data_IF_913758107087
#
_entry.id   IF_913758107087
#
_cell.length_a   1.000
_cell.length_b   1.000
_cell.length_c   1.000
_cell.angle_alpha   90.00
_cell.angle_beta   90.00
_cell.angle_gamma   90.00
#
_symmetry.space_group_name_H-M   'P 1'
#
loop_
_entity.id
_entity.type
_entity.pdbx_description
1 polymer ?
#
# COMPACT_ATOMS: atom_id res chain seq x y z
N UNK A 1 14.98 15.45 -0.72
CA UNK A 1 13.66 15.24 -0.42
C UNK A 1 13.19 14.29 0.78
N UNK A 2 12.32 14.28 1.26
CA UNK A 2 11.66 13.09 2.45
C UNK A 2 11.60 11.81 1.66
N UNK A 3 12.30 11.35 2.66
CA UNK A 3 12.84 10.01 2.17
C UNK A 3 10.81 8.88 2.34
N UNK A 4 10.40 9.41 0.93
CA UNK A 4 9.17 8.46 0.54
C UNK A 4 9.26 6.82 -0.05
N UNK A 5 8.47 6.36 0.77
CA UNK A 5 8.74 4.85 0.24
C UNK A 5 6.77 4.36 -0.48
N UNK A 6 6.86 3.72 -1.51
CA UNK A 6 5.85 3.09 -2.08
C UNK A 6 5.81 1.59 -1.85
N UNK A 7 4.76 0.75 -0.80
CA UNK A 7 4.96 -0.52 -0.31
C UNK A 7 3.57 -1.25 -0.38
N UNK A 8 4.13 -2.52 -1.23
CA UNK A 8 3.14 -3.40 -1.48
C UNK A 8 3.56 -5.22 -0.68
N UNK A 9 2.76 -5.95 -0.37
CA UNK A 9 3.49 -6.98 -0.03
C UNK A 9 2.61 -8.22 -0.31
N UNK A 10 3.18 -9.09 -0.74
CA UNK A 10 2.74 -10.47 -1.43
C UNK A 10 3.10 -11.63 -0.29
N UNK A 11 1.68 -12.78 0.17
CA UNK A 11 2.14 -13.85 1.11
C UNK A 11 2.01 -15.13 0.51
N UNK A 12 2.85 -16.40 1.31
CA UNK A 12 2.79 -17.42 1.26
C UNK A 12 1.72 -17.80 0.85
N UNK A 13 0.55 -17.74 1.67
CA UNK A 13 -0.62 -18.69 1.93
C UNK A 13 -1.77 -17.40 1.95
N UNK A 14 -3.02 -17.91 1.56
CA UNK A 14 -4.52 -17.68 1.38
C UNK A 14 -4.68 -17.27 2.82
N UNK A 15 -6.14 -16.65 2.90
CA UNK A 15 -6.64 -16.57 4.04
C UNK A 15 -7.80 -17.71 4.38
N UNK A 16 -8.10 -19.06 3.20
CA UNK A 16 -8.64 -19.57 3.12
C UNK A 16 -7.67 -20.97 3.56
N UNK A 17 -6.55 -20.72 3.89
CA UNK A 17 -5.35 -21.82 4.48
C UNK A 17 -4.78 -21.74 5.76
N UNK A 18 -5.26 -20.28 6.80
CA UNK A 18 -5.03 -19.73 7.81
C UNK A 18 -6.36 -19.80 8.82
N UNK A 19 -7.54 -20.06 8.30
CA UNK A 19 -8.60 -20.42 8.55
C UNK A 19 -9.62 -19.19 8.66
N UNK A 20 -9.68 -17.85 7.76
CA UNK A 20 -10.06 -17.13 7.44
C UNK A 20 -9.18 -15.77 7.95
N UNK A 21 -10.01 -14.22 7.70
CA UNK A 21 -9.55 -13.26 7.63
C UNK A 21 -9.02 -12.88 8.98
N UNK A 22 -9.95 -13.25 10.05
CA UNK A 22 -9.58 -13.07 11.13
C UNK A 22 -8.37 -13.37 11.90
N UNK A 23 -7.61 -14.69 11.20
CA UNK A 23 -6.72 -15.13 11.16
C UNK A 23 -5.31 -13.93 10.73
N UNK A 24 -5.41 -13.07 10.10
CA UNK A 24 -4.09 -12.22 9.26
C UNK A 24 -2.57 -12.37 10.19
N UNK A 25 -2.57 -12.68 11.22
CA UNK A 25 -1.31 -13.14 11.99
C UNK A 25 -1.10 -14.04 11.64
N UNK A 26 -1.78 -15.22 10.95
CA UNK A 26 -1.25 -16.52 10.37
C UNK A 26 -0.86 -16.35 9.11
N UNK A 27 -0.76 -14.96 8.13
CA UNK A 27 -0.37 -15.06 6.84
C UNK A 27 1.63 -15.05 7.11
N UNK A 28 2.19 -15.57 6.19
CA UNK A 28 3.62 -15.45 6.03
C UNK A 28 4.15 -14.67 4.72
N UNK A 29 5.23 -14.19 4.94
CA UNK A 29 5.02 -12.75 4.01
C UNK A 29 5.93 -13.74 3.08
N UNK A 30 5.58 -13.66 1.42
CA UNK A 30 6.55 -14.49 0.60
C UNK A 30 7.23 -13.30 -0.26
N UNK A 31 7.00 -11.98 -0.69
CA UNK A 31 8.12 -10.98 -1.02
C UNK A 31 7.38 -9.28 -0.23
N UNK A 32 8.29 -8.50 0.27
CA UNK A 32 8.01 -7.04 0.07
C UNK A 32 8.95 -6.10 -1.25
N UNK A 33 7.31 -5.70 -2.28
CA UNK A 33 7.75 -4.99 -3.05
C UNK A 33 8.02 -3.13 -2.74
N UNK A 34 9.04 -2.78 -3.20
CA UNK A 34 9.46 -1.42 -2.85
C UNK A 34 9.60 -0.51 -3.78
N UNK A 35 8.90 1.09 -3.53
CA UNK A 35 9.67 2.37 -4.56
C UNK A 35 10.07 2.96 -3.73
N UNK A 36 11.67 3.64 -3.83
CA UNK A 36 12.42 4.19 -2.78
C UNK A 36 12.23 5.97 -3.61
N UNK A 37 11.58 6.78 -3.36
CA UNK A 37 12.12 7.98 -4.12
C UNK A 37 13.14 8.73 -3.25
N UNK A 38 14.32 8.10 -2.39
CA UNK A 38 15.39 8.35 -2.05
C UNK A 38 16.54 7.92 -3.38
N UNK A 39 16.57 6.30 -3.35
CA UNK A 39 17.16 5.85 -4.86
C UNK A 39 16.25 6.12 -6.02
N UNK A 40 14.74 6.19 -6.29
CA UNK A 40 14.29 6.45 -7.50
C UNK A 40 14.64 4.99 -8.09
N UNK A 41 14.24 3.98 -7.24
CA UNK A 41 14.29 2.29 -7.93
C UNK A 41 13.31 1.57 -6.92
N UNK A 42 12.58 0.72 -7.97
CA UNK A 42 11.78 -0.52 -7.55
C UNK A 42 13.12 -1.26 -6.80
N UNK A 43 12.71 -1.58 -5.43
CA UNK A 43 13.52 -3.02 -5.02
C UNK A 43 12.02 -4.15 -4.22
N UNK A 44 12.63 -5.45 -4.20
CA UNK A 44 12.30 -6.87 -3.99
C UNK A 44 12.91 -7.20 -2.48
N UNK A 45 11.85 -7.72 -1.66
CA UNK A 45 12.61 -8.40 -0.27
C UNK A 45 11.92 -9.39 -0.20
N UNK A 46 12.69 -10.41 -0.12
CA UNK A 46 12.05 -11.94 0.16
C UNK A 46 12.17 -11.95 1.82
N UNK A 47 11.68 -13.01 2.71
CA UNK A 47 11.47 -13.33 3.69
C UNK A 47 13.18 -12.99 4.60
N UNK A 48 13.91 -13.55 4.02
CA UNK A 48 15.33 -13.65 4.05
C UNK A 48 16.42 -12.23 4.42
N UNK A 49 15.56 -11.38 3.57
CA UNK A 49 16.31 -10.03 3.40
C UNK A 49 15.59 -8.96 3.64
N UNK A 50 14.25 -9.41 5.14
CA UNK A 50 14.14 -8.51 5.93
C UNK A 50 14.51 -7.81 6.92
N UNK A 51 16.08 -7.72 7.30
CA UNK A 51 16.96 -7.08 8.26
C UNK A 51 17.47 -5.80 7.02
N UNK A 52 17.41 -6.26 5.79
CA UNK A 52 17.89 -5.03 4.62
C UNK A 52 16.59 -4.36 5.12
N UNK A 53 15.48 -4.84 4.39
CA UNK A 53 14.27 -3.84 4.85
C UNK A 53 13.83 -3.09 5.68
N UNK A 54 14.34 -3.69 6.57
CA UNK A 54 14.12 -2.84 8.30
C UNK A 54 15.24 -1.77 8.25
N UNK A 55 16.44 -2.11 7.88
CA UNK A 55 17.41 -0.35 7.58
C UNK A 55 16.91 0.21 6.74
N UNK A 56 15.85 0.06 5.53
CA UNK A 56 15.63 0.68 4.67
C UNK A 56 14.06 1.86 5.74
N UNK A 57 13.02 0.88 6.21
CA UNK A 57 12.48 1.67 7.24
C UNK A 57 12.78 2.56 8.13
N UNK A 58 13.71 1.83 8.73
CA UNK A 58 14.58 2.84 9.91
C UNK A 58 14.76 4.66 9.24
N UNK A 59 14.52 4.75 8.20
CA UNK A 59 15.48 5.84 6.87
C UNK A 59 14.09 6.31 6.51
N UNK A 60 12.90 5.83 6.51
CA UNK A 60 12.09 6.42 5.83
C UNK A 60 10.85 7.33 6.62
N UNK A 61 10.55 8.52 5.63
CA UNK A 61 9.77 9.12 6.76
C UNK A 61 7.92 9.25 6.28
N UNK A 62 7.41 8.50 5.07
CA UNK A 62 6.27 8.03 5.10
C UNK A 62 6.44 6.60 4.37
N UNK A 63 5.24 5.79 4.75
CA UNK A 63 5.03 4.67 3.92
C UNK A 63 3.59 5.02 2.79
N UNK A 64 3.87 4.46 1.84
CA UNK A 64 2.39 5.20 0.87
C UNK A 64 2.32 3.57 0.49
N UNK A 65 0.65 2.79 0.90
CA UNK A 65 0.66 1.56 -0.07
C UNK A 65 -1.23 1.97 -0.36
N UNK A 66 -1.57 0.47 -0.46
CA UNK A 66 -2.99 0.22 -0.40
C UNK A 66 -3.27 -0.87 0.58
N UNK A 67 -4.26 -0.33 1.29
CA UNK A 67 -4.90 -1.00 2.23
C UNK A 67 -3.80 -1.30 3.46
N UNK A 68 -2.47 -0.68 3.02
CA UNK A 68 -1.53 -1.37 3.82
C UNK A 68 -1.84 -0.86 5.46
N UNK A 69 -2.33 -0.08 6.01
CA UNK A 69 -2.57 -0.31 7.46
C UNK A 69 -3.21 -1.44 7.59
N UNK A 70 -4.11 -2.27 7.20
CA UNK A 70 -5.17 -3.52 7.32
C UNK A 70 -4.80 -4.56 7.02
N UNK A 71 -3.57 -4.80 6.29
CA UNK A 71 -2.87 -6.18 5.65
C UNK A 71 -1.93 -5.86 5.86
N UNK A 72 -0.94 -5.09 5.21
CA UNK A 72 0.48 -5.61 4.84
C UNK A 72 1.56 -5.14 6.03
N UNK A 73 1.44 -4.28 6.87
CA UNK A 73 1.65 -3.43 8.09
C UNK A 73 1.54 -4.57 8.95
N UNK A 74 0.30 -5.50 9.54
CA UNK A 74 -0.43 -6.58 10.05
C UNK A 74 0.26 -7.75 9.80
N UNK A 75 0.84 -7.83 8.57
CA UNK A 75 1.56 -9.23 8.52
C UNK A 75 3.12 -9.08 8.48
N UNK A 76 3.71 -7.53 7.98
CA UNK A 76 5.43 -7.56 7.98
C UNK A 76 5.66 -7.54 10.11
N UNK A 77 4.73 -6.89 10.56
CA UNK A 77 4.88 -7.05 12.23
C UNK A 77 5.91 -8.18 12.69
N UNK A 78 5.55 -9.49 11.93
CA UNK A 78 6.50 -10.45 12.47
C UNK A 78 7.68 -10.66 12.07
N UNK A 79 8.43 -10.11 11.27
CA UNK A 79 9.09 -10.31 10.47
C UNK A 79 10.21 -8.99 10.92
N UNK A 80 9.58 -7.66 11.61
CA UNK A 80 10.49 -6.60 11.76
C UNK A 80 10.75 -6.59 13.00
N UNK A 81 11.32 -5.74 14.06
CA UNK A 81 11.90 -5.59 15.25
C UNK A 81 11.41 -4.01 15.75
N UNK A 82 11.86 -3.24 14.59
CA UNK A 82 11.33 -1.69 14.75
C UNK A 82 9.76 -1.52 14.84
N UNK A 83 9.60 -0.53 15.92
CA UNK A 83 7.80 -0.16 16.07
C UNK A 83 7.52 0.92 14.83
N UNK A 84 6.45 0.39 13.89
CA UNK A 84 5.92 0.57 12.67
C UNK A 84 5.24 1.64 12.74
N UNK A 85 4.41 1.44 14.02
CA UNK A 85 3.68 2.51 14.17
C UNK A 85 3.60 4.13 14.30
N UNK A 86 5.44 4.15 14.77
CA UNK A 86 6.06 5.39 14.72
C UNK A 86 6.38 5.87 13.12
N UNK A 87 6.30 5.19 12.08
CA UNK A 87 6.33 5.62 10.69
C UNK A 87 5.02 5.89 9.82
N UNK A 88 4.95 7.57 9.59
CA UNK A 88 3.57 8.04 8.95
C UNK A 88 3.06 6.77 8.13
N UNK A 89 2.15 6.82 7.61
CA UNK A 89 1.27 5.70 6.44
C UNK A 89 0.53 6.89 5.86
N UNK A 90 0.35 6.58 4.32
CA UNK A 90 -0.60 7.19 3.40
C UNK A 90 -1.21 5.67 2.98
N UNK A 91 -2.61 5.41 3.17
CA UNK A 91 -3.30 3.85 2.71
C UNK A 91 -4.27 5.28 1.77
N UNK A 92 -4.14 4.77 0.11
CA UNK A 92 -5.09 5.25 -0.21
C UNK A 92 -6.47 4.26 -0.42
N UNK A 93 -6.74 3.85 0.16
CA UNK A 93 -7.95 2.86 0.11
C UNK A 93 -8.38 3.43 1.68
N UNK A 94 -7.93 3.62 2.47
CA UNK A 94 -8.41 4.11 3.38
C UNK A 94 -9.37 5.28 3.29
N UNK A 95 -8.33 6.11 2.76
CA UNK A 95 -8.54 8.14 2.10
C UNK A 95 -9.72 7.67 1.36
N UNK A 96 -9.93 6.53 0.73
CA UNK A 96 -11.68 6.46 0.00
C UNK A 96 -12.66 5.58 0.91
N UNK A 97 -12.48 5.14 1.75
CA UNK A 97 -13.43 4.51 2.73
C UNK A 97 -13.50 5.82 3.73
N UNK A 98 -12.71 6.70 4.42
CA UNK A 98 -13.12 7.65 5.20
C UNK A 98 -13.79 8.49 4.10
N UNK A 99 -13.51 9.02 2.94
CA UNK A 99 -14.67 9.87 2.50
C UNK A 99 -16.15 9.19 1.74
N UNK A 100 -15.95 7.96 1.36
CA UNK A 100 -17.16 7.11 1.00
C UNK A 100 -18.11 6.20 1.61
N UNK A 101 -17.35 6.04 2.72
CA UNK A 101 -18.01 4.17 3.44
C UNK A 101 -18.22 3.44 2.71
N UNK A 102 -17.22 3.17 1.59
CA UNK A 102 -17.25 1.78 1.12
C UNK A 102 -15.59 1.40 0.35
N UNK A 103 -15.12 0.42 0.37
CA UNK A 103 -14.24 -0.27 0.20
C UNK A 103 -13.69 -0.29 -2.00
N UNK A 104 -12.75 -0.22 -2.55
CA UNK A 104 -12.67 0.06 -3.62
C UNK A 104 -11.10 -0.35 -4.33
N UNK A 105 -11.47 -1.13 -5.25
CA UNK A 105 -10.04 -2.21 -5.69
C UNK A 105 -9.37 -0.97 -6.19
N UNK A 106 -8.14 -1.66 -6.11
CA UNK A 106 -6.57 -0.78 -6.64
C UNK A 106 -7.08 -0.59 -8.46
N UNK A 107 -7.05 -1.91 -8.92
CA UNK A 107 -7.24 -2.04 -10.49
C UNK A 107 -8.79 -0.60 -10.57
N UNK A 108 -9.82 -0.70 -9.83
CA UNK A 108 -10.65 0.91 -9.93
C UNK A 108 -10.52 1.81 -9.98
N UNK A 109 -9.41 2.10 -8.95
CA UNK A 109 -8.38 3.86 -9.05
C UNK A 109 -7.88 3.72 -10.38
N UNK A 110 -6.96 2.78 -10.89
CA UNK A 110 -6.17 2.61 -11.69
C UNK A 110 -6.86 2.86 -12.85
N UNK A 111 -8.03 1.94 -13.02
CA UNK A 111 -8.79 2.52 -14.51
C UNK A 111 -9.25 3.84 -14.57
N UNK A 112 -9.72 4.15 -13.91
CA UNK A 112 -10.42 5.55 -13.46
C UNK A 112 -9.92 7.04 -13.49
N UNK A 113 -8.68 6.74 -13.11
CA UNK A 113 -7.66 7.87 -12.68
C UNK A 113 -6.68 7.75 -13.60
N UNK A 114 -5.72 6.89 -13.86
CA UNK A 114 -5.02 6.59 -14.68
C UNK A 114 -5.35 6.42 -16.03
N UNK A 115 -6.48 5.80 -16.51
CA UNK A 115 -6.97 5.27 -17.77
C UNK A 115 -5.80 3.95 -17.62
N UNK A 116 -5.54 3.49 -16.99
CA UNK A 116 -4.49 1.88 -17.00
C UNK A 116 -5.05 0.81 -16.47
N UNK A 117 -5.51 -0.49 -17.24
CA UNK A 117 -5.70 -1.41 -16.46
C UNK A 117 -4.69 -2.30 -16.02
N UNK A 118 -5.23 -3.02 -14.27
CA UNK A 118 -4.47 -4.22 -14.00
C UNK A 118 -4.10 -5.31 -15.39
N UNK A 119 -3.20 -5.85 -15.48
CA UNK A 119 -2.62 -6.91 -16.33
C UNK A 119 -2.90 -8.33 -15.62
N UNK A 120 -2.81 -8.23 -14.20
CA UNK A 120 -2.31 -9.62 -13.77
C UNK A 120 -3.71 -9.67 -12.63
N UNK A 121 -4.15 -10.77 -11.92
CA UNK A 121 -5.51 -11.29 -11.02
C UNK A 121 -4.24 -11.40 -9.59
N UNK A 122 -4.77 -11.00 -8.66
CA UNK A 122 -4.95 -11.04 -7.15
C UNK A 122 -4.09 -12.36 -6.95
N UNK A 123 -4.90 -13.47 -7.38
CA UNK A 123 -5.00 -14.92 -7.15
C UNK A 123 -3.49 -15.33 -8.08
N UNK A 124 -2.56 -15.10 -8.74
CA UNK A 124 -1.58 -15.27 -9.49
C UNK A 124 -0.60 -15.50 -8.28
N UNK A 125 -0.19 -14.51 -6.78
CA UNK A 125 1.22 -14.61 -6.58
C UNK A 125 0.67 -15.49 -5.87
N UNK A 126 -0.14 -16.39 -4.64
CA UNK A 126 0.20 -17.15 -3.87
C UNK A 126 0.36 -18.39 -4.82
N UNK A 127 -0.18 -18.26 -6.27
CA UNK A 127 0.08 -19.41 -7.23
C UNK A 127 2.14 -19.31 -7.78
N UNK A 128 2.08 -18.47 -7.95
CA UNK A 128 3.58 -18.10 -8.11
C UNK A 128 4.63 -18.62 -7.27
N UNK A 129 4.12 -18.17 -6.01
CA UNK A 129 4.99 -18.69 -4.61
C UNK A 129 5.02 -20.60 -4.47
N UNK A 130 3.69 -20.85 -4.73
CA UNK A 130 3.77 -22.63 -4.54
C UNK A 130 4.53 -22.98 -5.71
N UNK A 131 4.79 -22.51 -7.00
CA UNK A 131 5.13 -23.16 -8.19
C UNK A 131 6.54 -22.72 -7.85
N UNK A 132 7.36 -21.81 -7.00
CA UNK A 132 8.47 -21.55 -7.15
C UNK A 132 8.92 -20.33 -8.10
N UNK A 133 7.72 -20.19 -8.85
CA UNK A 133 8.18 -18.72 -9.38
C UNK A 133 8.11 -17.00 -9.28
N UNK A 134 9.76 -17.49 -8.50
CA UNK A 134 9.65 -16.09 -7.64
C UNK A 134 10.05 -15.08 -8.63
N UNK A 135 10.67 -15.16 -9.48
CA UNK A 135 10.60 -13.69 -10.63
C UNK A 135 9.08 -13.35 -11.02
N UNK A 136 8.27 -13.88 -11.64
CA UNK A 136 6.49 -13.69 -11.72
C UNK A 136 6.25 -13.16 -10.78
N UNK A 137 6.84 -14.11 -9.37
CA UNK A 137 6.08 -12.62 -8.29
C UNK A 137 6.63 -11.76 -8.02
N UNK A 138 8.08 -11.53 -7.96
CA UNK A 138 8.81 -10.11 -7.88
C UNK A 138 8.17 -9.13 -9.17
N UNK A 139 7.91 -9.45 -10.31
CA UNK A 139 7.52 -8.64 -11.00
C UNK A 139 5.97 -8.54 -10.76
N UNK A 140 4.92 -9.11 -10.67
CA UNK A 140 3.76 -9.16 -9.87
C UNK A 140 3.79 -8.12 -8.62
N UNK A 141 4.07 -8.41 -7.27
CA UNK A 141 4.65 -7.28 -6.22
C UNK A 141 4.95 -5.91 -7.29
N UNK A 142 5.96 -5.78 -7.44
CA UNK A 142 6.61 -4.14 -8.17
C UNK A 142 5.63 -3.48 -9.03
N UNK A 143 4.51 -4.48 -9.67
CA UNK A 143 3.25 -4.08 -10.57
C UNK A 143 2.53 -3.19 -9.69
N UNK A 144 2.22 -3.86 -8.52
CA UNK A 144 1.05 -3.07 -7.78
C UNK A 144 2.02 -2.34 -6.68
N UNK A 145 2.93 -1.79 -6.45
CA UNK A 145 3.83 -0.72 -6.56
C UNK A 145 3.96 0.16 -7.52
N UNK A 146 4.43 0.25 -8.41
CA UNK A 146 3.82 0.98 -9.66
C UNK A 146 3.19 1.79 -9.93
N UNK A 147 1.51 0.61 -9.93
CA UNK A 147 0.49 1.49 -9.71
C UNK A 147 -0.15 2.07 -8.42
N UNK A 148 0.12 2.02 -7.60
CA UNK A 148 0.10 2.41 -5.93
C UNK A 148 0.83 3.57 -6.18
N UNK A 149 2.36 4.08 -6.45
CA UNK A 149 2.96 4.99 -7.09
C UNK A 149 2.28 6.16 -7.70
N UNK A 150 2.28 5.66 -9.02
CA UNK A 150 1.14 6.21 -10.12
C UNK A 150 0.10 6.92 -9.55
N UNK A 151 -0.94 6.12 -8.70
CA UNK A 151 -1.94 7.01 -8.23
C UNK A 151 -1.52 7.46 -7.16
N UNK A 152 -0.78 7.61 -6.62
CA UNK A 152 0.05 8.77 -5.46
C UNK A 152 0.47 10.23 -6.39
N UNK A 153 1.24 10.15 -6.90
CA UNK A 153 1.85 11.30 -8.25
C UNK A 153 0.59 11.58 -8.96
N UNK A 154 -0.35 11.18 -9.30
CA UNK A 154 -1.55 11.42 -10.00
C UNK A 154 -2.01 12.34 -8.92
N UNK A 155 -2.62 12.05 -7.87
CA UNK A 155 -3.26 12.73 -6.56
C UNK A 155 -2.03 13.78 -6.37
N UNK A 156 -0.78 13.70 -6.01
CA UNK A 156 -0.24 14.77 -5.58
C UNK A 156 -0.54 16.15 -7.10
N UNK A 157 -0.09 15.57 -7.91
CA UNK A 157 0.22 16.63 -9.04
C UNK A 157 -1.29 17.34 -9.48
N UNK A 158 -2.33 16.34 -9.32
CA UNK A 158 -4.06 16.91 -9.51
C UNK A 158 -4.96 17.42 -8.90
N UNK A 159 -4.63 16.50 -7.67
CA UNK A 159 -5.39 17.12 -5.99
C UNK A 159 -6.73 16.22 -6.56
N UNK A 160 -6.77 14.85 -7.08
CA UNK A 160 -7.80 13.98 -7.09
C UNK A 160 -7.50 12.81 -7.50
N UNK A 161 -8.22 11.73 -6.99
CA UNK A 161 -8.13 10.32 -7.92
C UNK A 161 -9.88 10.03 -8.36
N UNK A 162 -10.15 9.43 -9.22
CA UNK A 162 -11.25 8.77 -9.58
C UNK A 162 -11.50 7.22 -9.12
N UNK A 163 -13.06 6.87 -9.30
CA UNK A 163 -12.95 5.01 -8.75
C UNK A 163 -14.63 5.19 -9.29
N UNK A 164 -15.22 3.69 -9.23
CA UNK A 164 -16.49 3.88 -9.34
C UNK A 164 -17.61 3.48 -7.86
N UNK A 165 -18.19 4.72 -7.70
CA UNK A 165 -19.04 4.99 -6.63
C UNK A 165 -19.82 3.99 -6.95
N UNK A 166 -20.87 2.93 -5.78
CA UNK A 166 -22.01 2.33 -5.25
C UNK A 166 -22.87 3.04 -4.24
N UNK A 167 -22.77 3.79 -4.29
CA UNK A 167 -23.69 4.81 -3.23
C UNK A 167 -25.30 4.78 -3.99
N UNK A 168 -25.46 4.72 -5.07
CA UNK A 168 -26.80 5.06 -5.86
C UNK A 168 -26.92 3.33 -6.75
N UNK A 169 -28.28 3.45 -7.50
CA UNK A 169 -29.19 2.37 -7.97
C UNK A 169 -27.51 1.89 -9.37
N UNK A 170 -27.30 2.89 -9.79
CA UNK A 170 -26.57 2.31 -10.79
C UNK A 170 -24.86 2.74 -10.78
N UNK A 171 -23.91 2.11 -10.90
CA UNK A 171 -22.37 2.63 -10.31
C UNK A 171 -21.58 3.64 -11.59
N UNK A 172 -21.42 4.54 -11.38
CA UNK A 172 -20.88 5.86 -11.72
C UNK A 172 -19.52 5.91 -11.22
N UNK A 173 -18.64 6.70 -12.03
CA UNK A 173 -17.75 7.36 -11.93
C UNK A 173 -17.34 8.29 -10.76
N UNK A 174 -16.67 8.51 -9.42
CA UNK A 174 -16.62 9.66 -8.93
C UNK A 174 -15.44 10.13 -8.91
N UNK A 175 -15.30 11.53 -9.05
CA UNK A 175 -14.16 12.01 -8.55
C UNK A 175 -13.95 12.68 -6.48
N UNK A 176 -12.59 12.25 -6.66
CA UNK A 176 -12.74 12.43 -4.94
C UNK A 176 -11.57 13.82 -4.86
N UNK A 177 -11.36 14.20 -4.33
CA UNK A 177 -10.65 15.56 -4.28
C UNK A 177 -9.55 14.78 -2.93
N UNK A 178 -8.19 14.99 -3.18
CA UNK A 178 -7.18 13.97 -2.47
C UNK A 178 -6.09 16.00 -2.16
N UNK A 179 -5.79 15.76 -0.69
CA UNK A 179 -4.41 16.29 -0.17
C UNK A 179 -3.41 15.47 0.25
N UNK A 180 -2.54 14.69 -0.75
CA UNK A 180 -1.49 13.75 -0.62
C UNK A 180 -0.54 14.61 -0.09
N UNK A 181 -0.11 15.99 -0.29
CA UNK A 181 0.95 16.62 -0.12
C UNK A 181 0.80 16.74 1.30
N UNK A 182 -0.46 16.75 2.54
CA UNK A 182 0.00 17.14 3.96
C UNK A 182 0.75 16.02 4.35
N UNK A 183 0.80 14.67 3.46
CA UNK A 183 1.71 13.47 4.08
C UNK A 183 2.86 13.90 3.78
N UNK A 184 3.51 14.58 3.02
CA UNK A 184 4.91 14.81 2.00
C UNK A 184 5.79 15.50 3.05
N UNK A 185 5.22 16.79 3.94
CA UNK A 185 5.72 17.53 4.82
C UNK A 185 5.96 17.34 6.10
N UNK A 186 5.24 16.54 6.75
CA UNK A 186 5.69 15.87 8.00
C UNK A 186 6.80 16.05 8.85
N UNK A 187 7.25 17.35 9.46
CA UNK A 187 8.11 16.97 10.93
C UNK A 187 6.82 17.26 11.60
N UNK A 188 7.25 15.68 12.87
CA UNK A 188 6.05 15.68 13.38
C UNK A 188 7.20 16.94 15.08
N UNK A 189 6.70 17.37 15.00
CA UNK A 189 6.59 18.05 16.60
C UNK A 189 5.69 18.12 17.42
N UNK A 190 5.68 17.20 18.70
CA UNK A 190 5.26 16.97 19.59
C UNK A 190 4.26 18.27 20.24
N UNK A 191 3.27 18.39 20.08
CA UNK A 191 2.33 18.95 20.81
C UNK A 191 1.18 19.83 20.62
N UNK A 192 0.04 19.01 20.55
CA UNK A 192 -1.42 19.53 20.71
C UNK A 192 -1.97 18.81 21.94
N UNK A 193 -2.10 19.97 23.15
CA UNK A 193 -2.64 20.02 23.77
C UNK A 193 -4.23 20.65 23.97
N UNK A 194 -5.00 20.54 23.76
CA UNK A 194 -6.36 21.22 23.88
C UNK A 194 -6.05 22.33 24.55
N UNK A 195 -6.70 24.28 23.89
CA UNK A 195 -6.74 24.50 25.01
C UNK A 195 -8.52 24.84 25.51
N UNK A 196 -8.96 24.28 26.39
CA UNK A 196 -10.19 25.30 26.22
C UNK A 196 -10.51 26.37 26.63
N UNK A 197 -11.32 27.16 25.79
CA UNK A 197 -12.17 28.42 25.69
C UNK A 197 -13.33 28.45 24.85
#
# INVERSE_FOLDING_TARGET
MANHIVLDIETQNLFSDVGGKENLTKLLLSVAGVYSYADNKFLTFSEKEMPAFENLLKKTDLIIGFNIDHFDLPVLRKYLSIDLTKIPTLDIMKEVVDTMGHRVSLDDICVNTLGKKKTANGFLAVDYWRQGRIDELKKYCLSDVRLTRDVYEYGLKKGEIKFTARDANLPYIKTMRVNFAKYAGIKITTAWTPSLF
#
